data_IF_647118146866
#
_entry.id   IF_647118146866
#
_cell.length_a   1.000
_cell.length_b   1.000
_cell.length_c   1.000
_cell.angle_alpha   90.00
_cell.angle_beta   90.00
_cell.angle_gamma   90.00
#
_symmetry.space_group_name_H-M   'P 1'
#
loop_
_entity.id
_entity.type
_entity.pdbx_description
1 polymer ?
#
# COMPACT_ATOMS: atom_id res chain seq x y z
N UNK A 1 -5.29 -0.84 36.59
CA UNK A 1 -6.00 0.27 35.88
C UNK A 1 -5.20 -0.16 34.67
N UNK A 2 -5.59 -1.48 33.52
CA UNK A 2 -4.97 -1.12 32.40
C UNK A 2 -5.27 -0.12 31.42
N UNK A 3 -5.09 1.10 31.40
CA UNK A 3 -5.85 1.92 30.34
C UNK A 3 -4.49 1.18 29.17
N UNK A 4 -4.72 0.21 28.50
CA UNK A 4 -4.05 0.32 26.78
C UNK A 4 -4.94 1.02 26.05
N UNK A 5 -4.36 2.37 26.25
CA UNK A 5 -4.70 3.15 24.80
C UNK A 5 -3.52 2.51 23.65
N UNK A 6 -4.43 1.73 22.85
CA UNK A 6 -3.90 1.52 21.57
C UNK A 6 -3.41 3.42 21.06
N UNK A 7 -2.61 3.76 21.19
CA UNK A 7 -2.46 4.81 20.27
C UNK A 7 -2.56 4.58 19.16
N UNK A 8 -2.71 5.41 18.31
CA UNK A 8 -3.29 5.37 16.55
C UNK A 8 -1.60 5.46 15.88
N UNK A 9 -1.34 3.97 15.53
CA UNK A 9 -0.30 3.69 15.08
C UNK A 9 -0.04 4.27 13.28
N UNK A 10 1.38 5.19 13.85
CA UNK A 10 1.67 5.70 12.64
C UNK A 10 2.32 5.06 11.61
N UNK A 11 1.31 4.96 10.26
CA UNK A 11 1.40 4.35 8.99
C UNK A 11 1.76 5.14 8.01
N UNK A 12 2.93 4.29 6.86
CA UNK A 12 2.87 4.94 5.92
C UNK A 12 2.24 4.51 4.41
N UNK A 13 2.04 4.72 3.33
CA UNK A 13 1.25 4.08 2.18
C UNK A 13 2.56 4.08 1.11
N UNK A 14 3.10 2.86 0.52
CA UNK A 14 3.84 2.28 -0.24
C UNK A 14 3.21 2.03 -1.35
N UNK A 15 3.64 2.85 -3.17
CA UNK A 15 3.08 2.61 -3.96
C UNK A 15 4.75 1.22 -4.87
N UNK A 16 4.33 0.26 -4.61
CA UNK A 16 4.94 -1.01 -4.83
C UNK A 16 5.17 -1.99 -5.75
N UNK A 17 5.84 -2.36 -6.30
CA UNK A 17 5.96 -2.92 -7.79
C UNK A 17 6.56 -4.27 -7.48
N UNK A 18 5.57 -5.46 -7.98
CA UNK A 18 7.04 -6.92 -7.85
C UNK A 18 6.31 -7.73 -9.09
N UNK A 19 7.55 -8.24 -9.58
CA UNK A 19 7.50 -9.33 -10.47
C UNK A 19 6.87 -11.17 -9.51
N UNK A 20 6.19 -11.51 -10.40
CA UNK A 20 5.66 -12.96 -10.16
C UNK A 20 6.66 -14.10 -11.09
N UNK A 21 7.01 -15.21 -10.32
CA UNK A 21 7.55 -16.45 -10.34
C UNK A 21 6.80 -17.26 -11.30
N UNK A 22 5.80 -16.67 -12.42
CA UNK A 22 5.38 -17.56 -13.32
C UNK A 22 5.89 -18.06 -14.83
N UNK A 23 5.71 -19.00 -15.36
CA UNK A 23 6.15 -19.02 -16.76
C UNK A 23 5.82 -18.07 -17.70
N UNK A 24 5.20 -17.36 -17.66
CA UNK A 24 4.66 -15.80 -18.13
C UNK A 24 4.86 -15.01 -16.90
N UNK A 25 6.21 -14.11 -16.52
CA UNK A 25 6.53 -13.22 -15.51
C UNK A 25 5.13 -12.13 -15.87
N UNK A 26 4.47 -11.63 -14.55
CA UNK A 26 3.53 -10.27 -14.52
C UNK A 26 4.14 -9.50 -13.55
N UNK A 27 3.81 -8.40 -13.67
CA UNK A 27 4.36 -7.14 -13.23
C UNK A 27 3.44 -6.85 -12.39
N UNK A 28 3.14 -6.91 -11.08
CA UNK A 28 2.02 -6.58 -10.45
C UNK A 28 2.28 -5.27 -9.55
N UNK A 29 1.11 -4.09 -9.62
CA UNK A 29 1.41 -2.40 -8.91
C UNK A 29 0.25 -2.99 -7.39
N UNK A 30 0.66 -2.70 -6.84
CA UNK A 30 -0.09 -2.68 -5.59
C UNK A 30 0.09 -1.28 -4.57
N UNK A 31 -1.00 -0.73 -4.02
CA UNK A 31 -0.80 0.14 -2.91
C UNK A 31 -0.59 -0.39 -1.23
N UNK A 32 0.26 -0.46 -0.64
CA UNK A 32 0.50 -1.05 0.45
C UNK A 32 0.40 -0.67 1.99
N UNK A 33 -0.28 -0.58 3.06
CA UNK A 33 0.19 0.21 4.05
C UNK A 33 0.76 -0.54 5.08
N UNK A 34 2.24 -0.10 5.71
CA UNK A 34 3.20 -0.23 6.61
C UNK A 34 3.37 0.14 7.76
N UNK A 35 3.83 -0.18 9.08
CA UNK A 35 4.09 1.42 10.30
C UNK A 35 5.34 1.51 9.66
N UNK A 36 5.01 3.08 10.03
CA UNK A 36 6.49 3.97 9.34
C UNK A 36 7.73 3.69 10.26
N UNK A 37 8.07 2.78 11.01
CA UNK A 37 8.92 2.38 11.23
C UNK A 37 9.73 1.20 10.71
N UNK A 38 8.57 0.28 9.56
CA UNK A 38 9.22 -0.43 8.59
C UNK A 38 10.48 0.52 7.28
N UNK A 39 11.31 -0.32 7.79
CA UNK A 39 12.35 -0.10 7.08
C UNK A 39 11.69 -0.44 5.59
N UNK A 40 12.81 -0.52 4.35
CA UNK A 40 12.54 -0.74 3.21
C UNK A 40 13.03 -2.18 3.08
N UNK A 41 13.88 -3.09 3.51
CA UNK A 41 14.71 -4.45 3.85
C UNK A 41 13.01 -5.34 4.31
N UNK A 42 12.62 -4.53 5.32
CA UNK A 42 11.38 -5.14 6.11
C UNK A 42 10.13 -5.85 5.31
N UNK A 43 10.05 -4.26 4.29
CA UNK A 43 8.72 -4.38 3.72
C UNK A 43 9.20 -5.27 2.47
N UNK A 44 10.62 -5.36 2.00
CA UNK A 44 10.89 -6.48 0.93
C UNK A 44 10.75 -8.07 1.57
N UNK A 45 10.92 -8.17 2.40
CA UNK A 45 10.49 -9.44 3.20
C UNK A 45 8.95 -9.63 3.48
N UNK A 46 8.15 -8.57 3.98
CA UNK A 46 7.04 -8.86 4.49
C UNK A 46 5.97 -8.71 2.98
N UNK A 47 6.56 -8.17 2.20
CA UNK A 47 6.35 -8.80 0.40
C UNK A 47 6.57 -9.81 0.09
N UNK A 48 7.69 -10.52 0.27
CA UNK A 48 8.17 -12.10 -0.22
C UNK A 48 7.34 -13.22 0.30
N UNK A 49 7.26 -12.82 1.85
CA UNK A 49 6.74 -13.90 2.49
C UNK A 49 4.97 -13.82 2.09
N UNK A 50 4.30 -12.63 2.21
CA UNK A 50 2.83 -12.84 2.63
C UNK A 50 2.04 -12.74 1.18
N UNK A 51 2.64 -12.25 -0.03
CA UNK A 51 2.73 -12.57 -1.66
C UNK A 51 2.55 -13.95 -2.18
N UNK A 52 1.83 -14.58 -2.58
CA UNK A 52 2.28 -16.07 -3.50
C UNK A 52 3.30 -15.58 -5.03
N UNK A 53 4.43 -16.29 -5.13
CA UNK A 53 5.08 -16.47 -6.37
C UNK A 53 5.59 -15.17 -6.63
N UNK A 54 6.28 -14.15 -5.29
CA UNK A 54 6.78 -13.49 -5.72
C UNK A 54 8.13 -13.41 -5.92
N UNK A 55 8.82 -12.97 -7.63
CA UNK A 55 10.20 -13.43 -7.94
C UNK A 55 11.24 -12.35 -7.37
N UNK A 56 10.74 -10.95 -7.23
CA UNK A 56 11.08 -9.89 -7.26
C UNK A 56 10.80 -8.35 -7.03
N UNK A 57 11.28 -7.75 -6.25
CA UNK A 57 10.57 -6.34 -5.58
C UNK A 57 11.19 -5.68 -6.54
N UNK A 58 10.51 -5.06 -7.57
CA UNK A 58 11.29 -4.30 -8.56
C UNK A 58 11.11 -2.44 -8.24
N UNK A 59 10.19 -2.56 -7.87
CA UNK A 59 10.05 -0.25 -6.90
C UNK A 59 9.08 -0.52 -5.61
N UNK A 60 9.35 0.88 -4.83
CA UNK A 60 8.99 0.33 -3.47
C UNK A 60 8.90 1.58 -3.47
N UNK A 61 8.08 3.26 -3.17
CA UNK A 61 7.78 4.58 -3.49
C UNK A 61 6.58 4.88 -1.92
N UNK A 62 7.18 5.69 -1.46
CA UNK A 62 6.26 6.29 -0.16
C UNK A 62 5.42 7.46 -1.14
N UNK A 63 4.15 7.24 -0.77
CA UNK A 63 3.03 7.78 -1.48
C UNK A 63 2.89 8.79 -0.29
N UNK A 64 2.78 10.15 -0.58
CA UNK A 64 2.85 11.32 0.43
C UNK A 64 1.25 11.69 0.82
N UNK A 65 0.40 11.64 -0.40
CA UNK A 65 -0.57 12.02 -0.52
C UNK A 65 -1.49 11.24 -1.40
N UNK A 66 -2.63 11.30 -1.58
CA UNK A 66 -3.62 10.48 -2.31
C UNK A 66 -4.41 11.70 -2.49
N UNK A 67 -5.92 11.80 -3.43
CA UNK A 67 -6.66 12.27 -4.08
C UNK A 67 -7.87 11.68 -4.28
N UNK A 68 -8.93 12.59 -3.83
CA UNK A 68 -10.33 11.55 -3.72
C UNK A 68 -10.64 12.88 -4.70
N UNK A 69 -11.11 12.13 -5.94
CA UNK A 69 -11.76 12.54 -7.22
C UNK A 69 -13.40 12.51 -6.78
N UNK A 70 -14.38 13.90 -6.34
CA UNK A 70 -15.44 13.70 -6.05
C UNK A 70 -16.26 14.35 -7.84
N UNK A 71 -16.84 13.53 -8.56
CA UNK A 71 -17.68 13.77 -9.38
C UNK A 71 -19.00 15.03 -8.57
N UNK A 72 -18.64 16.08 -8.88
CA UNK A 72 -19.88 16.53 -8.95
C UNK A 72 -20.84 16.16 -9.28
N UNK A 73 -22.03 15.31 -9.01
CA UNK A 73 -23.35 14.87 -9.09
C UNK A 73 -23.89 16.97 -9.14
N UNK A 74 -24.04 17.03 -10.16
CA UNK A 74 -24.96 18.34 -10.26
C UNK A 74 -26.33 17.83 -9.39
N UNK A 75 -26.38 18.40 -8.35
CA UNK A 75 -27.26 18.69 -7.37
C UNK A 75 -28.44 20.12 -8.68
N UNK A 76 -29.17 19.24 -9.15
CA UNK A 76 -29.93 19.92 -9.74
C UNK A 76 -30.89 19.98 -8.97
N UNK A 77 -30.98 21.13 -8.14
CA UNK A 77 -31.97 21.82 -7.75
C UNK A 77 -32.76 21.86 -8.44
N UNK A 78 -34.33 21.12 -8.80
CA UNK A 78 -35.46 21.46 -9.37
C UNK A 78 -35.48 22.45 -8.03
N UNK A 79 -36.24 23.88 -8.72
CA UNK A 79 -36.55 24.72 -8.11
C UNK A 79 -37.82 25.03 -8.90
#
# INVERSE_FOLDING_TARGET
MIVNKKYWEEVSIYAIEFLTNELKERKIYKLLVFPIAFTTNEIQEAISENFYNVKEVTSIEIQLDGLLLTTNENESMDY
#
